data_IF_709281530098
#
_entry.id   IF_709281530098
#
_cell.length_a   1.000
_cell.length_b   1.000
_cell.length_c   1.000
_cell.angle_alpha   90.00
_cell.angle_beta   90.00
_cell.angle_gamma   90.00
#
_symmetry.space_group_name_H-M   'P 1'
#
loop_
_entity.id
_entity.type
_entity.pdbx_description
1 polymer ?
#
# COMPACT_ATOMS: atom_id res chain seq x y z
N UNK A 1 14.26 -2.70 -14.31
CA UNK A 1 13.13 -1.46 -14.07
C UNK A 1 13.13 -1.16 -12.64
N UNK A 2 13.41 0.46 -12.43
CA UNK A 2 13.11 0.54 -10.94
C UNK A 2 12.16 0.72 -10.09
N UNK A 3 12.08 0.16 -8.81
CA UNK A 3 11.21 -0.11 -8.26
C UNK A 3 10.50 1.27 -7.90
N UNK A 4 8.58 0.44 -7.77
CA UNK A 4 7.49 1.42 -7.24
C UNK A 4 8.32 2.00 -6.82
N UNK A 5 8.16 3.54 -6.78
CA UNK A 5 8.54 4.99 -6.34
C UNK A 5 7.60 5.39 -5.99
N UNK A 6 6.98 5.50 -4.78
CA UNK A 6 6.25 6.33 -4.28
C UNK A 6 6.03 7.57 -4.45
N UNK A 7 4.98 7.99 -5.02
CA UNK A 7 4.37 9.57 -5.54
C UNK A 7 3.16 10.15 -4.37
N UNK A 8 3.36 11.18 -4.12
CA UNK A 8 2.46 12.08 -3.07
C UNK A 8 3.14 12.73 -1.80
N UNK A 9 2.36 13.30 -0.99
CA UNK A 9 0.54 13.23 -1.13
C UNK A 9 0.16 13.95 -2.18
N UNK A 10 -0.51 13.92 -2.88
CA UNK A 10 -1.77 14.26 -3.65
C UNK A 10 -3.00 14.95 -3.10
N UNK A 11 -3.82 15.30 -3.27
CA UNK A 11 -5.50 15.79 -3.09
C UNK A 11 -6.16 15.15 -3.54
N UNK A 12 -6.84 14.56 -2.93
CA UNK A 12 -7.83 13.56 -3.75
C UNK A 12 -8.62 13.99 -4.99
N UNK A 13 -8.87 15.03 -5.04
CA UNK A 13 -9.68 16.14 -6.09
C UNK A 13 -8.41 16.21 -7.36
N UNK A 14 -7.38 15.79 -7.42
CA UNK A 14 -6.49 15.13 -8.22
C UNK A 14 -6.00 14.25 -8.94
N UNK A 15 -6.83 12.83 -8.55
CA UNK A 15 -6.75 11.76 -8.51
C UNK A 15 -6.68 11.21 -10.10
N UNK A 16 -7.74 11.56 -10.72
CA UNK A 16 -7.65 11.15 -11.94
C UNK A 16 -6.66 11.89 -13.20
N UNK A 17 -5.92 13.26 -12.26
CA UNK A 17 -4.67 13.87 -12.96
C UNK A 17 -3.48 13.20 -12.93
N UNK A 18 -3.52 12.59 -11.60
CA UNK A 18 -1.84 11.82 -11.34
C UNK A 18 -2.20 10.12 -11.04
N UNK A 19 -3.31 9.61 -11.03
CA UNK A 19 -3.34 8.18 -12.04
C UNK A 19 -3.84 8.09 -13.05
N UNK A 20 -2.97 8.70 -13.97
CA UNK A 20 -3.81 8.45 -15.66
C UNK A 20 -3.87 7.06 -16.03
N UNK A 21 -2.92 5.79 -15.45
CA UNK A 21 -2.88 4.60 -16.09
C UNK A 21 -3.71 3.80 -15.30
N UNK A 22 -4.27 2.78 -15.85
CA UNK A 22 -4.92 1.43 -15.85
C UNK A 22 -3.96 0.70 -15.91
N UNK A 23 -3.16 0.35 -14.50
CA UNK A 23 -1.93 -0.67 -14.23
C UNK A 23 -2.14 -1.06 -12.72
N UNK A 24 -1.75 -2.41 -12.24
CA UNK A 24 -1.56 -2.71 -11.01
C UNK A 24 -0.62 -1.78 -10.35
N UNK A 25 -0.69 -1.44 -9.17
CA UNK A 25 -0.52 -0.98 -7.90
C UNK A 25 -0.68 -0.57 -6.64
N UNK A 26 -0.15 -0.42 -5.47
CA UNK A 26 -0.38 0.27 -4.25
C UNK A 26 -0.33 1.92 -4.06
N UNK A 27 -1.77 2.10 -3.07
CA UNK A 27 -1.76 3.21 -2.50
C UNK A 27 -1.50 3.41 -1.10
N UNK A 28 -1.81 4.56 -0.44
CA UNK A 28 -2.06 4.94 0.94
C UNK A 28 -2.94 6.29 1.02
N UNK A 29 -4.15 6.33 1.56
CA UNK A 29 -4.87 7.46 1.89
C UNK A 29 -4.85 8.43 3.36
N UNK A 30 -4.75 9.43 3.61
CA UNK A 30 -4.48 9.69 4.67
C UNK A 30 -5.89 11.04 4.72
N UNK A 31 -6.72 11.13 6.34
CA UNK A 31 -7.45 12.59 6.12
C UNK A 31 -6.06 13.76 6.30
N UNK A 32 -5.30 13.68 6.92
CA UNK A 32 -4.44 14.82 6.65
C UNK A 32 -3.19 15.25 6.18
N UNK A 33 -2.88 14.08 5.62
CA UNK A 33 -2.07 14.26 4.57
C UNK A 33 -0.22 14.03 5.17
N UNK A 34 -0.14 13.77 6.25
CA UNK A 34 1.00 13.56 7.63
C UNK A 34 1.72 12.13 7.10
N UNK A 35 0.35 10.96 7.54
CA UNK A 35 0.52 9.72 8.04
C UNK A 35 -0.09 9.06 7.09
N UNK A 36 0.02 7.75 7.06
CA UNK A 36 -0.84 6.66 6.35
C UNK A 36 -2.14 5.95 7.53
N UNK A 37 -3.63 6.55 7.21
CA UNK A 37 -4.74 5.95 7.80
C UNK A 37 -4.72 5.13 7.14
N UNK A 38 -4.98 4.68 6.08
CA UNK A 38 -5.11 3.44 5.12
C UNK A 38 -3.94 3.02 4.40
N UNK A 39 -3.89 1.81 3.71
CA UNK A 39 -2.69 1.34 2.85
C UNK A 39 -3.39 0.12 2.46
N UNK A 40 -3.68 0.00 0.73
CA UNK A 40 -4.66 -0.71 0.51
C UNK A 40 -3.35 -1.29 -0.89
N UNK A 41 -3.73 -2.29 -2.08
CA UNK A 41 -3.39 -2.39 -3.52
C UNK A 41 -4.45 -2.84 -4.28
N UNK A 42 -3.86 -2.66 -5.29
CA UNK A 42 -5.18 -3.61 -6.77
C UNK A 42 -4.25 -4.42 -7.72
N UNK A 43 -4.75 -5.35 -8.30
CA UNK A 43 -4.32 -6.32 -9.15
C UNK A 43 -4.09 -5.21 -10.48
N UNK A 44 -5.24 -4.83 -11.15
CA UNK A 44 -5.54 -4.70 -12.21
C UNK A 44 -5.63 -2.89 -12.48
N UNK A 45 -6.27 -2.34 -11.78
CA UNK A 45 -6.38 -0.60 -11.79
C UNK A 45 -6.52 -0.15 -10.26
N UNK A 46 -5.23 0.41 -10.14
CA UNK A 46 -4.90 1.09 -8.76
C UNK A 46 -5.81 2.48 -8.98
N UNK A 47 -6.07 3.15 -10.03
CA UNK A 47 -6.69 4.51 -10.27
C UNK A 47 -8.36 3.76 -9.65
N UNK A 48 -9.20 3.36 -10.28
CA UNK A 48 -10.59 2.35 -9.99
C UNK A 48 -10.39 2.49 -8.61
N UNK A 49 -9.58 1.20 -8.16
CA UNK A 49 -9.64 1.07 -6.60
C UNK A 49 -9.64 1.83 -5.83
N UNK A 50 -8.51 2.95 -5.98
CA UNK A 50 -8.40 4.22 -4.80
C UNK A 50 -9.61 5.17 -5.16
N UNK A 51 -10.18 5.37 -6.11
CA UNK A 51 -11.59 5.91 -6.50
C UNK A 51 -12.51 5.23 -5.63
N UNK A 52 -13.25 4.23 -5.61
CA UNK A 52 -13.84 3.69 -4.75
C UNK A 52 -14.02 3.62 -3.02
N UNK A 53 -12.78 3.76 -2.93
CA UNK A 53 -12.35 3.85 -1.18
C UNK A 53 -12.40 5.07 -0.75
N UNK A 54 -12.10 6.40 -1.75
CA UNK A 54 -12.44 7.91 -1.19
C UNK A 54 -13.69 8.21 -1.11
N UNK A 55 -14.79 7.21 -2.33
CA UNK A 55 -16.16 7.86 -2.18
C UNK A 55 -16.73 7.26 -0.82
N UNK A 56 -16.13 6.25 -0.69
CA UNK A 56 -16.86 6.31 0.81
C UNK A 56 -16.62 6.07 2.40
N UNK A 57 -15.44 7.19 2.13
CA UNK A 57 -14.38 7.63 3.28
C UNK A 57 -14.41 9.47 3.42
N UNK A 58 -13.40 9.47 4.41
CA UNK A 58 -13.36 11.16 4.88
C UNK A 58 -11.68 11.42 4.29
N UNK A 59 -11.25 10.34 3.53
CA UNK A 59 -9.63 10.66 3.12
C UNK A 59 -9.45 11.71 2.17
N UNK A 60 -8.57 12.75 2.45
CA UNK A 60 -8.14 13.52 1.60
C UNK A 60 -6.79 13.98 0.68
N UNK A 61 -6.10 12.96 0.96
CA UNK A 61 -4.81 12.58 0.19
C UNK A 61 -4.91 11.00 0.02
N UNK A 62 -3.79 10.83 -0.93
CA UNK A 62 -3.40 9.76 -1.25
C UNK A 62 -1.58 9.80 -1.96
N UNK A 63 -0.82 8.73 -1.65
CA UNK A 63 0.21 8.31 -2.13
C UNK A 63 -0.39 7.11 -3.16
N UNK A 64 0.46 6.94 -4.24
CA UNK A 64 -0.01 5.45 -4.86
C UNK A 64 1.72 5.57 -5.52
N UNK A 65 1.65 4.10 -6.05
CA UNK A 65 3.35 3.32 -6.72
C UNK A 65 2.37 2.35 -7.68
N UNK A 66 2.87 3.04 -9.12
CA UNK A 66 2.61 1.65 -9.99
C UNK A 66 3.39 0.63 -9.59
N UNK A 67 2.77 -1.02 -10.76
CA UNK A 67 3.48 -1.87 -10.37
C UNK A 67 3.27 -2.60 -11.64
N UNK A 68 4.19 -3.37 -11.52
CA UNK A 68 4.41 -4.36 -13.33
C UNK A 68 3.58 -5.34 -12.83
N UNK A 69 3.38 -6.28 -11.98
CA UNK A 69 2.38 -7.57 -11.51
C UNK A 69 1.65 -6.55 -10.39
N UNK A 70 0.44 -7.96 -10.03
CA UNK A 70 -0.80 -8.04 -8.99
C UNK A 70 0.41 -8.16 -7.93
N UNK A 71 1.10 -9.05 -8.15
CA UNK A 71 2.01 -9.45 -6.83
C UNK A 71 3.20 -8.91 -6.71
N UNK A 72 3.63 -7.77 -7.39
CA UNK A 72 4.06 -6.54 -6.92
C UNK A 72 3.23 -5.11 -6.25
N UNK A 73 2.23 -5.67 -6.42
CA UNK A 73 1.45 -4.15 -6.21
C UNK A 73 1.09 -4.89 -4.67
N UNK A 74 0.55 -5.85 -4.31
CA UNK A 74 0.22 -7.09 -2.98
C UNK A 74 1.91 -6.70 -2.03
N UNK A 75 3.01 -7.05 -2.73
CA UNK A 75 4.55 -6.57 -2.10
C UNK A 75 4.60 -5.66 -1.41
N UNK A 76 3.89 -4.65 -2.28
CA UNK A 76 4.05 -2.87 -1.81
C UNK A 76 3.13 -2.78 -0.60
N UNK A 77 1.79 -3.23 -1.18
CA UNK A 77 1.27 -3.23 0.18
C UNK A 77 1.21 -3.32 1.48
N UNK A 78 2.02 -4.86 1.48
CA UNK A 78 2.31 -5.53 2.67
C UNK A 78 3.01 -4.87 3.30
N UNK A 79 4.57 -4.47 2.31
CA UNK A 79 6.03 -3.38 3.03
C UNK A 79 5.17 -1.82 3.99
N UNK A 80 4.21 -1.59 2.85
CA UNK A 80 4.04 -0.02 3.56
C UNK A 80 3.07 -0.66 4.99
N UNK A 81 2.41 -1.38 5.07
CA UNK A 81 1.58 -1.97 5.89
C UNK A 81 2.34 -1.50 6.78
N UNK A 82 3.70 -2.60 7.11
CA UNK A 82 4.31 -3.17 8.38
C UNK A 82 5.16 -1.79 8.19
N UNK A 83 5.85 -0.92 7.77
CA UNK A 83 6.48 0.48 7.44
C UNK A 83 5.81 1.63 8.13
N UNK A 84 4.31 1.45 7.80
CA UNK A 84 4.05 2.82 8.45
C UNK A 84 2.47 2.64 9.31
N UNK A 85 2.05 1.45 9.52
CA UNK A 85 1.58 0.97 10.55
C UNK A 85 -0.15 1.88 10.62
N UNK A 86 -0.72 1.61 8.99
CA UNK A 86 -1.93 2.53 8.95
C UNK A 86 -3.11 2.36 10.33
N UNK A 87 -3.77 3.28 10.53
CA UNK A 87 -4.60 2.92 12.07
C UNK A 87 -6.26 2.40 11.29
N UNK A 88 -6.66 2.71 10.02
CA UNK A 88 -7.82 1.85 9.41
C UNK A 88 -7.08 0.87 9.04
N UNK A 89 -6.46 -0.46 8.62
CA UNK A 89 -6.04 -1.36 8.36
C UNK A 89 -5.97 -2.16 10.15
N UNK A 90 -6.93 -2.95 10.44
CA UNK A 90 -6.79 -3.19 11.76
C UNK A 90 -6.40 -4.79 11.45
N UNK A 91 -6.26 -5.50 10.39
CA UNK A 91 -5.33 -6.45 10.04
C UNK A 91 -4.02 -6.23 8.89
N UNK A 92 -3.65 -7.39 8.53
CA UNK A 92 -2.44 -7.06 7.39
C UNK A 92 -3.08 -7.87 6.77
N UNK A 93 -2.64 -7.32 5.47
CA UNK A 93 -3.51 -8.08 3.99
C UNK A 93 -3.49 -9.15 4.20
N UNK A 94 -4.38 -10.04 3.66
CA UNK A 94 -4.48 -11.57 3.42
C UNK A 94 -4.18 -11.98 2.36
N UNK A 95 -3.58 -11.21 1.57
CA UNK A 95 -3.38 -11.57 -0.03
C UNK A 95 -1.91 -12.28 -0.16
N UNK A 96 -1.55 -12.25 1.08
CA UNK A 96 0.50 -13.04 1.14
C UNK A 96 0.38 -13.75 2.40
N UNK A 97 -0.98 -15.02 2.73
CA UNK A 97 -1.20 -15.69 3.79
C UNK A 97 0.14 -16.90 3.29
N UNK A 98 1.23 -17.00 4.51
CA UNK A 98 1.70 -17.79 4.99
C UNK A 98 2.82 -18.82 3.97
N UNK A 99 3.60 -18.27 3.73
CA UNK A 99 4.95 -18.96 4.01
C UNK A 99 6.37 -18.25 3.28
N UNK A 100 6.08 -18.03 2.01
CA UNK A 100 7.02 -17.13 1.36
C UNK A 100 7.32 -15.60 1.46
N UNK A 101 6.56 -14.89 1.91
CA UNK A 101 6.66 -13.61 2.13
C UNK A 101 7.82 -13.57 3.21
N UNK A 102 8.99 -12.38 2.87
CA UNK A 102 10.07 -12.05 3.88
C UNK A 102 9.84 -10.52 3.97
N UNK A 103 9.42 -10.02 4.88
CA UNK A 103 9.65 -8.76 5.28
C UNK A 103 11.20 -8.25 5.30
N UNK A 104 11.42 -7.51 4.40
CA UNK A 104 12.76 -7.00 4.64
C UNK A 104 13.02 -5.38 5.17
N UNK A 105 11.73 -5.07 5.58
CA UNK A 105 11.47 -3.68 6.15
C UNK A 105 12.01 -3.43 7.18
N UNK A 106 13.38 -2.17 7.02
CA UNK A 106 14.19 -2.12 8.67
C UNK A 106 13.21 -1.51 9.97
N UNK A 107 13.27 -2.51 10.78
CA UNK A 107 13.12 -1.73 11.76
C UNK A 107 11.68 -2.29 12.34
N UNK A 108 10.92 -3.37 11.26
CA UNK A 108 9.46 -4.03 11.68
C UNK A 108 9.95 -4.97 13.13
N UNK A 109 8.82 -4.94 13.76
CA UNK A 109 9.11 -5.86 15.25
C UNK A 109 7.95 -7.14 14.81
N UNK A 110 7.24 -7.44 14.15
CA UNK A 110 6.98 -8.49 13.39
C UNK A 110 7.61 -9.04 12.80
N UNK A 111 8.82 -8.90 12.35
CA UNK A 111 9.82 -9.05 11.38
C UNK A 111 10.87 -10.10 11.97
N UNK A 112 11.17 -9.46 13.38
CA UNK A 112 12.26 -9.57 13.95
C UNK A 112 12.19 -11.24 14.36
N UNK A 113 10.51 -11.92 14.90
CA UNK A 113 10.35 -12.92 15.08
C UNK A 113 10.93 -14.05 14.48
N UNK A 114 10.68 -14.42 12.94
CA UNK A 114 11.16 -15.28 12.12
C UNK A 114 12.24 -15.74 11.68
N UNK A 115 12.93 -15.16 12.44
CA UNK A 115 14.60 -14.78 12.17
C UNK A 115 15.16 -15.93 13.63
N UNK A 116 14.31 -16.19 14.47
CA UNK A 116 14.80 -17.17 15.52
C UNK A 116 13.94 -18.43 15.88
N UNK A 117 13.44 -19.15 15.27
CA UNK A 117 12.35 -20.07 14.89
C UNK A 117 13.38 -20.82 13.87
N UNK A 118 14.86 -20.85 14.10
CA UNK A 118 15.17 -22.43 13.38
C UNK A 118 15.67 -23.33 14.69
N UNK A 119 14.84 -24.27 14.75
CA UNK A 119 14.96 -25.36 15.41
C UNK A 119 14.25 -26.39 14.42
#
# INVERSE_FOLDING_TARGET
MKNGVIAGPFNIRYLHIFVSRRAPGAFILSRKGRAADFVGASADDVGDTLARFVSQSGYRYFWFAYASSAEQAYWLENQWYHRFHPTDNPYPPSHNSAESWRCTTPGCTSCALRRRSGI
#
